data_IF_351015104283
#
_entry.id   IF_351015104283
#
_cell.length_a   1.000
_cell.length_b   1.000
_cell.length_c   1.000
_cell.angle_alpha   90.00
_cell.angle_beta   90.00
_cell.angle_gamma   90.00
#
_symmetry.space_group_name_H-M   'P 1'
#
loop_
_entity.id
_entity.type
_entity.pdbx_description
1 polymer ?
#
# COMPACT_ATOMS: atom_id res chain seq x y z
N UNK A 1 -5.29 -13.77 -2.06
CA UNK A 1 -5.35 -12.99 -1.21
C UNK A 1 -3.46 -13.26 -0.23
N UNK A 2 -2.26 -12.73 -0.45
CA UNK A 2 -1.48 -13.12 -0.03
C UNK A 2 -1.18 -13.10 1.58
N UNK A 3 -0.45 -13.94 2.26
CA UNK A 3 -0.66 -14.32 3.57
C UNK A 3 0.90 -13.94 4.23
N UNK A 4 1.87 -12.97 3.48
CA UNK A 4 2.92 -12.80 4.10
C UNK A 4 3.08 -11.30 3.09
N UNK A 5 3.96 -10.72 3.76
CA UNK A 5 4.51 -9.10 4.09
C UNK A 5 5.86 -8.84 4.44
N UNK A 6 6.55 -8.18 3.48
CA UNK A 6 7.93 -8.00 3.79
C UNK A 6 7.84 -6.75 4.12
N UNK A 7 8.32 -6.16 5.52
CA UNK A 7 8.27 -4.71 6.14
C UNK A 7 9.90 -4.04 5.63
N UNK A 8 10.83 -4.64 5.01
CA UNK A 8 11.61 -4.25 4.66
C UNK A 8 11.06 -3.66 3.26
N UNK A 9 10.35 -4.32 2.43
CA UNK A 9 9.54 -3.58 1.07
C UNK A 9 8.54 -2.32 1.70
N UNK A 10 8.37 -2.76 2.79
CA UNK A 10 7.11 -1.55 2.73
C UNK A 10 7.58 -0.38 2.96
N UNK A 11 8.93 -0.88 3.96
CA UNK A 11 9.88 0.57 4.01
C UNK A 11 10.43 1.59 2.99
N UNK A 12 10.81 0.56 2.42
CA UNK A 12 11.74 1.20 0.96
C UNK A 12 10.51 1.54 0.08
N UNK A 13 9.52 1.30 -0.08
CA UNK A 13 8.01 1.88 -0.34
C UNK A 13 7.18 3.21 0.20
N UNK A 14 7.78 3.03 1.40
CA UNK A 14 7.42 4.72 2.05
C UNK A 14 9.00 5.93 1.97
N UNK A 15 10.17 5.67 1.99
CA UNK A 15 11.51 6.32 2.09
C UNK A 15 11.28 6.67 0.69
N UNK A 16 11.18 5.89 -0.07
CA UNK A 16 11.35 6.25 -1.84
C UNK A 16 9.99 7.51 -2.03
N UNK A 17 8.95 6.98 -1.45
CA UNK A 17 7.61 8.15 -1.72
C UNK A 17 8.78 9.87 -1.20
N UNK A 18 8.97 9.36 0.48
CA UNK A 18 9.41 10.56 0.59
C UNK A 18 10.79 11.56 0.68
N UNK A 19 11.06 10.53 -0.34
CA UNK A 19 12.28 11.03 -1.39
C UNK A 19 12.19 11.93 -1.88
N UNK A 20 13.07 13.36 -1.82
CA UNK A 20 13.24 14.52 -2.91
C UNK A 20 13.03 14.07 -4.40
N UNK A 21 14.00 13.33 -4.13
CA UNK A 21 14.35 12.66 -6.05
C UNK A 21 12.74 12.61 -6.90
N UNK A 22 12.19 12.01 -6.12
CA UNK A 22 10.74 10.81 -6.83
C UNK A 22 9.67 12.25 -6.51
N UNK A 23 9.54 13.17 -5.30
CA UNK A 23 8.64 14.23 -5.72
C UNK A 23 8.49 15.64 -6.54
N UNK A 24 9.82 15.69 -6.80
CA UNK A 24 10.13 16.93 -8.18
C UNK A 24 9.26 16.40 -9.00
N UNK A 25 8.69 15.68 -9.77
CA UNK A 25 8.23 15.15 -11.04
C UNK A 25 6.34 15.27 -9.97
N UNK A 26 5.99 14.94 -9.45
CA UNK A 26 4.89 14.95 -8.24
C UNK A 26 4.39 17.00 -8.15
N UNK A 27 5.37 17.11 -7.96
CA UNK A 27 5.06 18.55 -7.69
C UNK A 27 5.09 19.42 -8.88
N UNK A 28 5.35 19.31 -9.97
CA UNK A 28 5.95 19.81 -11.16
C UNK A 28 4.55 19.05 -12.50
N UNK A 29 3.95 18.09 -11.80
CA UNK A 29 2.66 17.49 -12.89
C UNK A 29 1.60 17.92 -11.88
N UNK A 30 1.38 17.61 -10.46
CA UNK A 30 -0.14 17.84 -10.10
C UNK A 30 -0.19 19.09 -9.09
N UNK A 31 1.23 20.02 -8.80
CA UNK A 31 1.35 20.95 -7.99
C UNK A 31 1.34 20.71 -6.74
N UNK A 32 1.25 19.34 -6.00
CA UNK A 32 1.23 19.09 -4.69
C UNK A 32 2.13 17.26 -4.62
N UNK A 33 2.38 17.66 -3.23
CA UNK A 33 3.10 16.38 -2.63
C UNK A 33 2.14 15.38 -2.97
N UNK A 34 2.14 14.13 -3.30
CA UNK A 34 1.11 13.11 -2.96
C UNK A 34 1.51 12.37 -1.40
N UNK A 35 0.31 12.41 -0.82
CA UNK A 35 0.36 11.63 0.34
C UNK A 35 0.99 10.70 0.66
N UNK A 36 2.22 10.20 1.09
CA UNK A 36 2.90 9.35 1.35
C UNK A 36 2.52 8.27 2.44
N UNK A 37 1.13 9.02 2.89
CA UNK A 37 0.59 8.36 4.16
C UNK A 37 0.46 7.21 4.24
N UNK A 38 0.07 6.38 2.89
CA UNK A 38 -0.42 5.27 2.75
C UNK A 38 1.01 3.98 2.84
N UNK A 39 2.06 4.21 2.25
CA UNK A 39 3.19 3.24 2.68
C UNK A 39 3.62 3.38 3.97
N UNK A 40 3.53 4.73 4.64
CA UNK A 40 4.24 4.43 6.10
C UNK A 40 3.13 3.92 7.23
N UNK A 41 1.69 3.61 6.53
CA UNK A 41 0.66 2.71 7.15
C UNK A 41 0.51 1.56 7.21
N UNK A 42 1.06 0.88 6.30
CA UNK A 42 1.61 -0.38 5.43
C UNK A 42 2.85 -0.43 6.46
N UNK A 43 3.73 -0.02 6.52
CA UNK A 43 5.00 -0.36 7.37
C UNK A 43 4.62 -0.44 8.71
N UNK A 44 3.99 0.59 9.53
CA UNK A 44 3.53 0.76 10.77
C UNK A 44 2.74 -0.83 11.26
N UNK A 45 1.90 -1.10 9.85
CA UNK A 45 1.05 -2.08 10.25
C UNK A 45 2.11 -3.47 10.46
N UNK A 46 2.95 -3.53 9.61
CA UNK A 46 3.86 -4.82 9.53
C UNK A 46 4.93 -4.96 10.85
N UNK A 47 4.72 -3.36 11.06
CA UNK A 47 5.76 -3.78 12.55
C UNK A 47 4.93 -4.35 13.72
N UNK A 48 3.83 -3.93 13.31
CA UNK A 48 2.84 -4.37 14.72
C UNK A 48 2.56 -5.34 14.49
N UNK A 49 2.61 -6.32 13.73
CA UNK A 49 2.04 -7.82 13.45
C UNK A 49 3.54 -9.06 13.94
N UNK A 50 4.43 -8.03 14.08
CA UNK A 50 5.70 -8.89 14.73
C UNK A 50 5.35 -8.94 16.01
N UNK A 51 4.25 -8.51 16.73
CA UNK A 51 4.04 -9.06 18.31
C UNK A 51 2.86 -10.03 18.18
N UNK A 52 2.26 -10.57 17.01
CA UNK A 52 1.40 -11.58 17.04
C UNK A 52 2.06 -13.15 16.40
N UNK A 53 0.97 -14.01 17.00
CA UNK A 53 1.36 -15.15 16.55
C UNK A 53 1.55 -15.17 14.73
N UNK A 54 1.86 -16.20 13.94
CA UNK A 54 2.07 -16.51 12.61
C UNK A 54 0.85 -16.73 12.18
N UNK A 55 -0.06 -17.36 12.73
CA UNK A 55 -1.57 -17.51 12.03
C UNK A 55 -2.49 -16.30 11.98
N UNK A 56 -2.37 -15.39 13.42
CA UNK A 56 -3.31 -14.33 13.39
C UNK A 56 -2.32 -13.66 12.98
N UNK A 57 -1.49 -13.13 12.20
CA UNK A 57 -0.75 -12.28 11.53
C UNK A 57 -1.14 -12.76 10.17
N UNK A 58 -0.75 -13.62 9.30
CA UNK A 58 -1.52 -14.13 8.53
C UNK A 58 -2.85 -14.15 8.05
N UNK A 59 -3.40 -13.77 9.29
CA UNK A 59 -5.32 -13.67 8.73
C UNK A 59 -5.40 -11.89 8.54
N UNK A 60 -4.27 -11.36 9.48
CA UNK A 60 -4.59 -9.78 9.35
C UNK A 60 -3.89 -9.41 8.54
N UNK A 61 -3.06 -9.99 7.69
CA UNK A 61 -2.55 -9.08 5.98
C UNK A 61 -3.63 -9.81 5.13
N UNK A 62 -3.75 -10.93 5.31
CA UNK A 62 -5.12 -11.27 4.43
C UNK A 62 -6.15 -10.29 4.30
N UNK A 63 -6.88 -9.55 5.74
CA UNK A 63 -7.86 -9.39 5.72
C UNK A 63 -7.55 -7.69 5.27
N UNK A 64 -6.08 -7.20 5.79
CA UNK A 64 -5.25 -5.88 5.25
C UNK A 64 -5.50 -5.73 3.05
N UNK A 65 -5.14 -6.83 2.91
CA UNK A 65 -5.11 -6.69 1.24
C UNK A 65 -6.75 -6.99 0.71
N UNK A 66 -7.58 -7.74 1.66
CA UNK A 66 -9.07 -7.36 0.95
C UNK A 66 -9.59 -6.15 1.01
N UNK A 67 -9.34 -5.25 2.17
CA UNK A 67 -9.32 -4.11 2.39
C UNK A 67 -9.30 -3.17 1.24
N UNK A 68 -7.73 -3.23 1.24
CA UNK A 68 -7.47 -2.00 -0.14
C UNK A 68 -7.75 -2.25 -1.22
N UNK A 69 -8.22 -3.85 -1.47
CA UNK A 69 -8.54 -4.01 -3.02
C UNK A 69 -10.22 -3.75 -3.21
N UNK A 70 -11.11 -4.03 -1.96
CA UNK A 70 -12.25 -3.51 -1.89
C UNK A 70 -12.32 -2.07 -1.93
N UNK A 71 -11.75 -1.11 -1.32
CA UNK A 71 -11.06 0.01 -1.85
C UNK A 71 -10.75 0.73 -3.44
N UNK A 72 -10.19 -0.36 -3.81
CA UNK A 72 -9.91 0.49 -5.10
C UNK A 72 -11.19 -0.53 -5.77
N UNK A 73 -11.74 -1.27 -5.54
CA UNK A 73 -13.06 -1.50 -6.78
C UNK A 73 -14.17 -0.44 -5.81
N UNK A 74 -14.42 0.00 -5.08
CA UNK A 74 -15.40 1.36 -4.58
C UNK A 74 -14.94 2.48 -5.86
N UNK A 75 -13.50 2.92 -6.11
CA UNK A 75 -13.33 3.59 -7.37
C UNK A 75 -13.13 3.77 -8.37
N UNK A 76 -13.68 4.54 -9.93
CA UNK A 76 -13.35 3.99 -10.95
C UNK A 76 -12.48 3.28 -11.27
N UNK A 77 -12.51 2.03 -12.02
CA UNK A 77 -11.62 1.32 -12.14
C UNK A 77 -11.50 0.59 -13.54
N UNK A 78 -10.19 0.85 -14.39
CA UNK A 78 -9.92 0.66 -15.20
C UNK A 78 -10.54 -0.90 -15.64
N UNK A 79 -10.89 -2.14 -14.76
CA UNK A 79 -11.90 -3.40 -14.93
C UNK A 79 -12.85 -2.80 -15.51
N UNK A 80 -13.89 -2.02 -15.67
CA UNK A 80 -14.79 -1.36 -16.12
C UNK A 80 -15.14 -1.29 -17.16
N UNK A 81 -14.28 -0.50 -17.74
CA UNK A 81 -13.82 0.18 -19.12
C UNK A 81 -13.49 -1.03 -19.95
N UNK A 82 -12.57 -2.38 -19.78
CA UNK A 82 -11.98 -3.57 -20.46
C UNK A 82 -12.28 -4.64 -19.97
N UNK A 83 -13.54 -5.19 -20.32
CA UNK A 83 -14.23 -6.39 -20.37
C UNK A 83 -13.00 -7.20 -21.11
N UNK A 84 -12.72 -8.32 -20.05
CA UNK A 84 -11.53 -9.41 -20.17
C UNK A 84 -12.20 -10.16 -21.30
N UNK A 85 -11.20 -10.46 -22.13
CA UNK A 85 -12.44 -11.00 -23.75
C UNK A 85 -11.47 -12.89 -23.51
#
# INVERSE_FOLDING_TARGET
YPRTMSCRAAFDSAFYCASLGGHFNDIYRYGTLRACSEHWADWRFCMALKNRSADAAAEAVQQRYRDKEAKVLEGPNSEEVWTRR
#
